data_IF_632031607994
#
_entry.id   IF_632031607994
#
_cell.length_a   1.000
_cell.length_b   1.000
_cell.length_c   1.000
_cell.angle_alpha   90.00
_cell.angle_beta   90.00
_cell.angle_gamma   90.00
#
_symmetry.space_group_name_H-M   'P 1'
#
loop_
_entity.id
_entity.type
_entity.pdbx_description
1 polymer ?
#
# COMPACT_ATOMS: atom_id res chain seq x y z
N UNK A 1 -8.60 -27.69 10.20
CA UNK A 1 -7.93 -26.37 10.37
C UNK A 1 -7.66 -26.43 8.62
N UNK A 2 -8.04 -26.29 7.40
CA UNK A 2 -7.44 -26.74 6.50
C UNK A 2 -6.10 -25.61 5.65
N UNK A 3 -4.78 -26.31 5.92
CA UNK A 3 -3.28 -25.72 5.86
C UNK A 3 -3.31 -25.34 4.39
N UNK A 4 -4.39 -26.25 3.51
CA UNK A 4 -4.04 -25.89 1.80
C UNK A 4 -5.00 -24.27 1.87
N UNK A 5 -5.75 -23.80 2.19
CA UNK A 5 -6.47 -22.25 2.21
C UNK A 5 -5.14 -21.25 2.39
N UNK A 6 -3.51 -21.50 2.84
CA UNK A 6 -2.49 -20.74 3.34
C UNK A 6 -2.03 -20.36 1.66
N UNK A 7 -1.89 -21.25 1.17
CA UNK A 7 -0.90 -21.36 -0.29
C UNK A 7 -1.58 -20.58 -1.45
N UNK A 8 -2.46 -19.87 -1.53
CA UNK A 8 -2.52 -19.01 -2.96
C UNK A 8 -3.47 -18.34 -2.58
N UNK A 9 -2.94 -17.25 -2.03
CA UNK A 9 -3.10 -15.80 -1.50
C UNK A 9 -2.11 -14.68 -2.15
N UNK A 10 -2.56 -13.64 -2.99
CA UNK A 10 -1.50 -12.57 -3.51
C UNK A 10 -2.00 -11.11 -3.65
N UNK A 11 -0.84 -10.34 -3.24
CA UNK A 11 -1.25 -9.16 -3.19
C UNK A 11 -1.90 -8.79 -4.35
N UNK A 12 -2.72 -7.83 -4.58
CA UNK A 12 -3.42 -7.23 -5.31
C UNK A 12 -3.48 -5.79 -4.99
N UNK A 13 -3.61 -5.25 -5.97
CA UNK A 13 -3.44 -3.42 -6.03
C UNK A 13 -5.25 -3.12 -5.99
N UNK A 14 -6.05 -2.10 -5.01
CA UNK A 14 -7.03 -2.17 -5.23
C UNK A 14 -7.93 -0.50 -4.76
N UNK A 15 -8.72 0.44 -5.41
CA UNK A 15 -8.99 1.34 -5.30
C UNK A 15 -10.50 1.21 -4.23
N UNK A 16 -10.64 2.56 -3.53
CA UNK A 16 -11.53 2.67 -2.38
C UNK A 16 -11.83 4.20 -2.60
N UNK A 17 -13.35 4.64 -2.13
CA UNK A 17 -13.72 6.21 -2.15
C UNK A 17 -13.21 6.56 -1.23
N UNK A 18 -12.32 8.06 -1.08
CA UNK A 18 -11.79 8.22 0.37
C UNK A 18 -12.44 9.60 0.69
N UNK A 19 -14.09 9.24 0.23
CA UNK A 19 -14.65 10.44 1.14
C UNK A 19 -15.24 9.29 2.27
N UNK A 20 -15.30 10.73 3.77
CA UNK A 20 -15.51 10.29 5.14
C UNK A 20 -14.64 9.52 6.11
N UNK A 21 -15.39 8.19 6.26
CA UNK A 21 -14.48 7.28 6.75
C UNK A 21 -14.79 5.66 6.32
N UNK A 22 -14.68 6.13 4.82
CA UNK A 22 -14.68 4.81 3.73
C UNK A 22 -14.20 3.85 3.98
N UNK A 23 -12.42 4.16 4.34
CA UNK A 23 -11.63 3.67 4.45
C UNK A 23 -11.74 2.75 5.20
N UNK A 24 -11.79 3.34 6.87
CA UNK A 24 -12.07 2.51 8.15
C UNK A 24 -13.28 1.27 7.80
N UNK A 25 -14.76 1.99 7.41
CA UNK A 25 -15.78 0.73 7.45
C UNK A 25 -14.82 -0.67 6.20
N UNK A 26 -14.45 0.12 4.88
CA UNK A 26 -13.96 -1.14 4.20
C UNK A 26 -12.91 -2.43 4.88
N UNK A 27 -11.94 -1.48 5.29
CA UNK A 27 -11.05 -2.65 6.40
C UNK A 27 -11.19 -3.42 7.08
N UNK A 28 -12.27 -2.74 8.26
CA UNK A 28 -13.03 -3.39 8.81
C UNK A 28 -13.69 -4.90 8.26
N UNK A 29 -14.78 -4.52 7.38
CA UNK A 29 -15.83 -5.28 6.90
C UNK A 29 -14.61 -6.07 5.58
N UNK A 30 -13.55 -5.99 4.98
CA UNK A 30 -12.52 -6.98 4.51
C UNK A 30 -11.67 -7.86 5.26
N UNK A 31 -11.57 -7.80 6.51
CA UNK A 31 -11.30 -8.18 7.30
C UNK A 31 -12.21 -9.59 8.56
N UNK A 32 -13.61 -8.94 8.36
CA UNK A 32 -14.75 -9.61 8.82
C UNK A 32 -14.78 -10.89 7.36
N UNK A 33 -14.43 -10.76 6.23
CA UNK A 33 -13.98 -11.58 5.15
C UNK A 33 -12.90 -12.83 5.36
N UNK A 34 -11.96 -12.46 5.95
CA UNK A 34 -11.04 -12.66 6.17
C UNK A 34 -9.85 -12.47 5.03
N UNK A 35 -9.83 -11.17 4.46
CA UNK A 35 -9.53 -10.39 3.72
C UNK A 35 -8.54 -9.28 4.29
N UNK A 36 -7.03 -9.70 3.87
CA UNK A 36 -6.02 -8.70 4.35
C UNK A 36 -6.16 -7.42 3.43
N UNK A 37 -6.45 -6.23 4.02
CA UNK A 37 -6.47 -5.30 3.28
C UNK A 37 -4.86 -4.19 4.29
N UNK A 38 -4.39 -3.83 3.23
CA UNK A 38 -2.90 -2.64 3.84
C UNK A 38 -2.89 -1.78 2.91
N UNK A 39 -2.54 -0.62 3.71
CA UNK A 39 -1.95 0.74 3.04
C UNK A 39 -0.84 1.17 3.63
N UNK A 40 0.02 2.23 3.44
CA UNK A 40 0.96 2.62 3.81
C UNK A 40 0.67 3.71 4.46
N UNK A 41 0.83 4.16 5.52
CA UNK A 41 0.55 5.02 6.17
C UNK A 41 1.42 5.98 7.37
N UNK A 42 1.34 7.58 7.11
CA UNK A 42 2.13 8.52 7.67
C UNK A 42 1.89 9.59 8.57
N UNK A 43 2.20 10.09 9.86
CA UNK A 43 1.88 11.05 10.53
C UNK A 43 2.29 11.77 10.33
N UNK A 44 1.84 13.15 10.23
CA UNK A 44 1.95 14.51 9.92
C UNK A 44 1.81 15.12 11.03
N UNK A 45 2.15 16.40 11.22
CA UNK A 45 2.11 17.17 12.45
C UNK A 45 1.30 18.78 11.66
N UNK A 46 -0.36 18.58 11.85
CA UNK A 46 -0.62 20.39 11.19
C UNK A 46 -1.13 21.21 12.34
N UNK A 47 -0.59 22.13 12.24
CA UNK A 47 -0.26 23.31 12.73
C UNK A 47 -1.83 23.76 13.55
N UNK A 48 -2.68 23.92 14.43
CA UNK A 48 -3.83 24.04 15.10
C UNK A 48 -4.26 25.69 14.54
N UNK A 49 -5.12 25.69 14.03
CA UNK A 49 -6.14 27.13 13.36
C UNK A 49 -6.36 27.53 14.88
N UNK A 50 -6.79 27.17 16.02
CA UNK A 50 -7.10 27.96 17.39
C UNK A 50 -6.17 28.01 18.19
N UNK A 51 -4.91 27.17 18.05
CA UNK A 51 -3.94 27.73 19.12
C UNK A 51 -2.41 27.58 18.25
N UNK A 52 -1.73 29.13 18.13
CA UNK A 52 -0.67 28.90 17.43
C UNK A 52 0.46 28.33 17.66
N UNK A 53 0.87 27.81 19.04
CA UNK A 53 1.87 27.12 19.56
C UNK A 53 1.56 25.10 19.42
N UNK A 54 0.53 25.07 18.47
CA UNK A 54 -0.10 23.86 19.73
C UNK A 54 -0.18 22.69 18.11
N UNK A 55 0.49 21.75 17.83
CA UNK A 55 0.13 20.92 16.86
C UNK A 55 -0.88 19.24 17.15
N UNK A 56 -1.66 19.03 16.30
CA UNK A 56 -2.41 18.22 16.47
C UNK A 56 -1.33 17.07 15.28
N UNK A 57 -1.33 15.90 15.41
CA UNK A 57 -0.99 14.35 14.52
C UNK A 57 -2.04 14.18 14.10
N UNK A 58 -1.44 14.02 12.83
CA UNK A 58 -2.66 13.40 11.99
C UNK A 58 -2.46 12.22 11.28
N UNK A 59 -2.78 10.66 10.86
CA UNK A 59 -2.52 9.91 9.85
C UNK A 59 -3.15 9.93 9.03
N UNK A 60 -2.34 9.69 7.44
CA UNK A 60 -2.69 10.08 6.70
C UNK A 60 -2.30 8.62 5.53
N UNK A 61 -3.15 8.23 4.54
CA UNK A 61 -2.10 7.30 3.67
C UNK A 61 -1.46 8.05 2.57
N UNK A 62 -0.62 7.10 2.47
CA UNK A 62 0.83 7.52 1.39
C UNK A 62 -0.09 8.06 -0.14
N UNK A 63 -1.14 6.76 -0.14
CA UNK A 63 -1.95 6.45 -1.08
C UNK A 63 -3.36 7.13 -1.10
N UNK A 64 -3.36 8.30 -0.86
CA UNK A 64 -5.37 8.06 -1.13
C UNK A 64 -6.22 7.35 -2.27
N UNK A 65 -6.96 6.70 -1.65
CA UNK A 65 -8.06 5.97 -2.57
C UNK A 65 -7.19 4.77 -3.21
N UNK A 66 -6.11 4.33 -2.75
CA UNK A 66 -5.10 2.82 -2.98
C UNK A 66 -5.09 2.17 -1.51
N UNK A 67 -5.09 0.61 -2.04
CA UNK A 67 -4.72 0.03 -0.66
C UNK A 67 -4.59 -1.46 -1.48
N UNK A 68 -3.39 -1.86 -0.70
CA UNK A 68 -3.08 -3.46 -1.02
C UNK A 68 -3.98 -4.55 -0.19
N UNK A 69 -4.60 -5.53 -1.28
CA UNK A 69 -5.27 -6.17 -0.68
C UNK A 69 -4.59 -7.84 -0.94
N UNK A 70 -4.03 -8.62 0.08
CA UNK A 70 -3.71 -10.00 0.22
C UNK A 70 -4.95 -10.72 0.38
N UNK A 71 -5.62 -11.63 -1.14
CA UNK A 71 -6.99 -12.48 -1.23
C UNK A 71 -6.13 -13.72 -1.92
N UNK A 72 -7.40 -14.41 -1.99
CA UNK A 72 -7.13 -15.76 -2.99
C UNK A 72 -8.58 -15.34 -3.71
N UNK A 73 -8.85 -15.11 -5.11
CA UNK A 73 -10.02 -15.23 -5.72
C UNK A 73 -10.65 -16.49 -5.86
N UNK A 74 -10.33 -17.49 -5.82
CA UNK A 74 -10.92 -18.68 -5.62
C UNK A 74 -11.77 -18.97 -4.37
N UNK A 75 -11.41 -18.39 -3.31
CA UNK A 75 -12.61 -18.78 -2.36
C UNK A 75 -13.08 -17.11 -1.89
N UNK A 76 -12.73 -16.14 -2.17
CA UNK A 76 -13.20 -14.70 -1.99
C UNK A 76 -13.09 -13.68 -3.99
N UNK A 77 -14.31 -14.51 -4.73
CA UNK A 77 -14.22 -13.94 -5.67
C UNK A 77 -14.27 -12.30 -5.79
N UNK A 78 -13.75 -11.39 -6.54
CA UNK A 78 -14.11 -10.39 -6.71
C UNK A 78 -14.99 -9.98 -6.76
N UNK A 79 -16.02 -10.61 -7.46
CA UNK A 79 -17.71 -9.79 -7.73
C UNK A 79 -18.12 -9.56 -5.89
N UNK A 80 -17.50 -10.84 -4.90
CA UNK A 80 -17.93 -10.37 -3.70
C UNK A 80 -17.55 -9.46 -2.98
N UNK A 81 -16.29 -8.82 -3.49
CA UNK A 81 -15.23 -7.52 -3.06
C UNK A 81 -16.21 -6.02 -3.25
N UNK A 82 -16.45 -6.61 -4.40
CA UNK A 82 -17.30 -5.07 -5.42
C UNK A 82 -18.50 -4.82 -4.12
N UNK A 83 -19.23 -5.81 -3.52
CA UNK A 83 -20.60 -5.57 -2.61
C UNK A 83 -20.40 -4.58 -2.17
N UNK A 84 -19.15 -4.34 -1.09
CA UNK A 84 -19.28 -2.56 -0.55
C UNK A 84 -19.10 -2.06 -0.96
N UNK A 85 -19.73 -0.40 -0.74
CA UNK A 85 -20.36 0.49 -1.17
C UNK A 85 -18.80 1.72 -1.15
N UNK A 86 -17.63 1.40 -0.44
CA UNK A 86 -16.92 2.14 -0.20
C UNK A 86 -15.61 1.63 -1.64
N UNK A 87 -15.29 0.14 -2.09
CA UNK A 87 -14.77 -0.81 -2.90
C UNK A 87 -15.35 0.31 -4.35
N UNK A 88 -13.82 0.06 -5.29
CA UNK A 88 -14.04 0.66 -6.21
C UNK A 88 -14.22 -0.27 -7.23
N UNK A 89 -13.05 -0.78 -7.89
CA UNK A 89 -12.25 -1.94 -8.87
C UNK A 89 -11.09 -2.11 -7.83
N UNK A 90 -10.25 -3.20 -8.40
CA UNK A 90 -9.23 -3.97 -8.93
C UNK A 90 -8.60 -2.92 -9.70
N UNK A 91 -7.12 -2.27 -9.73
CA UNK A 91 -5.88 -2.09 -10.54
C UNK A 91 -5.66 -3.02 -11.79
N UNK A 92 -6.14 -2.37 -13.02
CA UNK A 92 -5.86 -3.62 -13.89
C UNK A 92 -4.43 -2.80 -14.82
N UNK A 93 -3.74 -3.47 -15.55
CA UNK A 93 -2.80 -3.98 -16.26
C UNK A 93 -2.75 -4.50 -17.87
N UNK A 94 -2.88 -3.70 -18.92
CA UNK A 94 -3.48 -4.68 -19.92
C UNK A 94 -4.94 -5.05 -19.98
N UNK A 95 -6.05 -4.46 -19.24
CA UNK A 95 -7.13 -5.00 -18.84
C UNK A 95 -7.42 -6.22 -18.01
N UNK A 96 -6.34 -6.39 -17.14
CA UNK A 96 -6.03 -7.65 -16.20
C UNK A 96 -5.87 -7.45 -14.95
N UNK A 97 -6.54 -7.95 -14.13
CA UNK A 97 -6.29 -7.63 -12.41
C UNK A 97 -4.83 -8.92 -12.08
N UNK A 98 -3.90 -8.16 -12.01
CA UNK A 98 -2.92 -8.91 -11.95
C UNK A 98 -2.24 -8.82 -10.16
N UNK A 99 -1.43 -9.32 -9.75
CA UNK A 99 -0.92 -9.98 -8.49
C UNK A 99 -0.09 -8.49 -8.76
N UNK A 100 0.23 -7.71 -7.42
CA UNK A 100 1.22 -7.14 -7.24
C UNK A 100 2.49 -7.70 -6.72
N UNK A 101 4.05 -7.67 -6.97
CA UNK A 101 5.30 -8.26 -6.59
C UNK A 101 5.21 -8.23 -5.18
N UNK A 102 5.35 -9.41 -4.20
CA UNK A 102 5.15 -9.35 -3.26
C UNK A 102 6.22 -8.42 -2.58
N UNK A 103 7.29 -8.46 -3.07
CA UNK A 103 8.72 -7.69 -2.92
C UNK A 103 8.27 -6.61 -2.42
N UNK A 104 7.64 -5.85 -3.24
CA UNK A 104 7.10 -4.63 -3.38
C UNK A 104 6.50 -3.90 -1.91
N UNK A 105 5.69 -5.35 -1.88
CA UNK A 105 4.57 -4.58 -0.90
C UNK A 105 4.90 -4.73 0.70
N UNK A 106 6.29 -6.00 0.56
CA UNK A 106 7.52 -6.02 1.48
C UNK A 106 8.19 -4.92 1.77
N UNK A 107 8.80 -4.34 1.04
CA UNK A 107 9.81 -2.95 0.68
C UNK A 107 8.74 -2.17 1.59
N UNK A 108 7.30 -1.41 0.92
CA UNK A 108 6.14 -0.59 1.71
C UNK A 108 6.16 -0.69 2.88
N UNK A 109 5.73 -2.14 3.39
CA UNK A 109 5.51 -2.22 5.21
C UNK A 109 6.85 -2.11 5.51
N UNK A 110 8.13 -1.75 5.21
CA UNK A 110 9.62 -2.04 6.24
C UNK A 110 9.45 -0.22 6.14
N UNK A 111 9.30 0.80 5.15
CA UNK A 111 9.48 1.81 5.06
C UNK A 111 8.19 2.68 5.65
N UNK A 112 7.14 1.97 5.83
CA UNK A 112 6.35 2.52 6.74
C UNK A 112 5.42 1.53 7.50
N UNK A 113 6.24 0.71 8.24
CA UNK A 113 5.36 0.38 9.80
C UNK A 113 4.29 0.98 10.33
N UNK A 114 3.30 -0.34 10.46
CA UNK A 114 2.21 0.31 10.91
C UNK A 114 2.20 1.10 11.94
N UNK A 115 1.70 2.21 12.24
CA UNK A 115 1.97 2.95 13.24
C UNK A 115 1.45 2.51 14.43
N UNK A 116 0.54 1.80 14.73
CA UNK A 116 -0.26 1.38 15.72
C UNK A 116 0.48 0.31 16.18
N UNK A 117 1.59 -1.16 15.34
CA UNK A 117 2.26 -1.88 16.07
C UNK A 117 3.99 -1.15 16.99
N UNK A 118 3.44 -1.21 17.67
CA UNK A 118 4.16 -1.34 19.25
C UNK A 118 5.79 -1.17 18.36
N UNK A 119 6.82 -0.43 19.24
CA UNK A 119 8.15 0.07 19.30
C UNK A 119 8.93 -1.60 19.31
N UNK A 120 8.62 -2.96 19.38
CA UNK A 120 9.52 -4.05 19.39
C UNK A 120 9.49 -4.29 18.52
N UNK A 121 8.57 -4.21 17.09
CA UNK A 121 8.23 -4.39 15.98
C UNK A 121 9.46 -3.78 15.20
N UNK A 122 10.20 -3.01 15.81
CA UNK A 122 11.28 -1.87 14.63
C UNK A 122 12.54 -3.15 15.08
N UNK A 123 12.65 -3.88 16.23
CA UNK A 123 14.00 -4.89 16.01
C UNK A 123 13.91 -6.30 15.01
N UNK A 124 12.44 -6.53 15.08
CA UNK A 124 12.05 -7.31 14.05
C UNK A 124 12.45 -6.89 12.64
N UNK A 125 12.21 -6.01 12.25
CA UNK A 125 11.89 -5.25 10.91
C UNK A 125 13.25 -4.45 11.23
N UNK A 126 14.60 -4.29 11.73
CA UNK A 126 15.80 -4.32 11.24
C UNK A 126 16.64 -5.81 11.14
N UNK A 127 15.89 -6.74 12.09
CA UNK A 127 16.61 -8.45 11.32
C UNK A 127 16.22 -9.03 10.19
N UNK A 128 14.83 -8.08 9.45
CA UNK A 128 14.33 -8.21 8.34
C UNK A 128 14.41 -8.06 6.84
N UNK A 129 15.89 -6.79 7.37
CA UNK A 129 16.52 -6.08 6.51
C UNK A 129 17.42 -6.15 5.82
N UNK A 130 17.58 -7.85 5.80
CA UNK A 130 18.64 -8.63 4.97
C UNK A 130 18.04 -8.84 3.51
N UNK A 131 16.88 -8.37 3.47
CA UNK A 131 16.37 -8.70 1.77
C UNK A 131 15.92 -7.16 1.37
N UNK A 132 17.20 -7.12 0.05
CA UNK A 132 17.28 -5.92 -0.35
C UNK A 132 16.16 -5.22 -1.20
N UNK A 133 15.66 -4.53 -1.15
CA UNK A 133 15.66 -3.54 -1.78
C UNK A 133 16.59 -2.74 -2.96
N UNK A 134 16.43 -3.01 -4.34
CA UNK A 134 17.55 -2.50 -5.00
C UNK A 134 17.58 -0.88 -4.95
N UNK A 135 19.06 -0.50 -5.01
CA UNK A 135 19.20 1.18 -4.51
C UNK A 135 18.25 2.32 -5.21
N UNK A 136 17.68 1.76 -6.73
CA UNK A 136 16.87 2.32 -6.92
C UNK A 136 15.34 2.14 -6.99
N UNK A 137 14.91 1.83 -6.50
CA UNK A 137 13.66 1.13 -5.75
C UNK A 137 13.36 1.91 -4.49
N UNK A 138 14.49 2.01 -3.45
CA UNK A 138 15.09 2.68 -2.08
C UNK A 138 14.56 3.83 -2.90
N UNK A 139 15.20 4.47 -3.66
CA UNK A 139 15.17 6.25 -4.25
C UNK A 139 13.72 6.07 -4.65
N UNK A 140 13.50 5.48 -5.08
CA UNK A 140 12.29 5.86 -6.05
C UNK A 140 10.93 6.12 -4.94
N UNK A 141 11.32 5.22 -3.38
CA UNK A 141 10.65 5.40 -2.49
C UNK A 141 10.61 6.66 -1.69
N UNK A 142 11.86 6.91 -1.65
CA UNK A 142 12.26 8.38 -1.08
C UNK A 142 11.54 9.44 -1.50
N UNK A 143 11.49 9.08 -3.25
CA UNK A 143 11.03 10.19 -4.09
C UNK A 143 9.64 10.90 -3.55
N UNK A 144 8.71 9.61 -3.53
CA UNK A 144 7.45 9.24 -3.04
C UNK A 144 7.38 10.25 -1.67
N UNK A 145 8.00 9.75 -0.42
CA UNK A 145 8.18 10.61 0.80
C UNK A 145 8.10 12.16 0.59
N UNK A 146 8.97 12.65 -0.21
CA UNK A 146 9.25 14.23 -0.29
C UNK A 146 8.54 14.51 -1.63
N UNK A 147 7.60 13.88 -2.07
CA UNK A 147 6.28 14.34 -3.00
C UNK A 147 5.42 15.09 -1.95
N UNK A 148 5.09 16.51 -2.19
CA UNK A 148 4.23 16.99 -1.62
C UNK A 148 2.35 17.15 -2.44
N UNK A 149 2.48 16.32 -3.54
CA UNK A 149 1.40 16.39 -4.11
C UNK A 149 0.82 15.11 -4.19
N UNK A 150 -0.14 14.22 -4.36
CA UNK A 150 -0.96 13.02 -4.24
C UNK A 150 -0.86 12.55 -5.41
N UNK A 151 -1.64 13.71 -6.66
CA UNK A 151 -1.38 12.75 -8.18
C UNK A 151 -0.33 12.14 -8.45
N UNK A 152 1.05 13.04 -8.16
CA UNK A 152 2.16 12.37 -8.49
C UNK A 152 2.81 11.45 -7.61
N UNK A 153 2.54 10.88 -6.46
CA UNK A 153 2.52 9.66 -5.63
C UNK A 153 1.93 8.94 -6.18
N UNK A 154 0.71 8.64 -6.96
CA UNK A 154 -0.02 7.56 -7.23
C UNK A 154 0.29 7.18 -8.69
N UNK A 155 0.44 8.24 -9.55
CA UNK A 155 1.46 7.80 -10.70
C UNK A 155 2.70 7.09 -10.22
N UNK A 156 3.96 7.29 -9.73
CA UNK A 156 4.63 6.70 -9.09
C UNK A 156 4.29 4.81 -8.27
N UNK A 157 3.35 5.22 -7.52
CA UNK A 157 2.65 3.98 -7.20
C UNK A 157 2.30 3.11 -8.59
N UNK A 158 1.68 3.46 -9.43
CA UNK A 158 1.48 2.66 -10.43
C UNK A 158 1.84 2.20 -11.58
N UNK A 159 3.49 3.11 -11.55
CA UNK A 159 4.88 2.65 -12.33
C UNK A 159 5.19 1.60 -11.35
N UNK A 160 5.40 1.14 -10.27
CA UNK A 160 5.99 0.64 -9.59
C UNK A 160 5.59 -0.48 -9.53
N UNK A 161 4.29 -0.43 -9.32
CA UNK A 161 3.60 -1.89 -9.97
C UNK A 161 3.24 -2.36 -10.92
N UNK A 162 3.61 -1.40 -12.10
CA UNK A 162 3.09 -1.97 -13.46
C UNK A 162 4.32 -2.78 -14.01
N UNK A 163 5.40 -2.22 -13.69
CA UNK A 163 7.27 -2.36 -13.85
C UNK A 163 8.06 -3.52 -13.19
N UNK A 164 7.62 -4.38 -12.05
CA UNK A 164 8.00 -4.87 -11.22
C UNK A 164 8.61 -6.24 -12.04
N UNK A 165 8.06 -6.44 -13.03
CA UNK A 165 8.35 -7.72 -13.62
C UNK A 165 9.16 -7.49 -14.77
N UNK A 166 9.84 -6.25 -14.79
CA UNK A 166 10.64 -5.97 -15.55
C UNK A 166 12.07 -6.00 -15.49
N UNK A 167 13.26 -6.26 -15.55
CA UNK A 167 14.49 -6.19 -14.58
C UNK A 167 14.76 -4.92 -14.92
N UNK A 168 14.57 -4.76 -16.69
CA UNK A 168 14.88 -3.54 -17.36
C UNK A 168 14.18 -1.85 -16.92
N UNK A 169 13.46 -1.81 -16.05
CA UNK A 169 12.52 -0.60 -15.74
C UNK A 169 13.92 0.33 -15.26
N UNK A 170 15.01 0.08 -14.64
CA UNK A 170 16.17 0.83 -13.87
C UNK A 170 17.03 1.61 -14.73
N UNK A 171 17.10 0.90 -15.87
CA UNK A 171 18.05 1.86 -16.92
C UNK A 171 17.34 2.77 -17.18
N UNK A 172 16.17 3.07 -17.25
CA UNK A 172 15.55 4.28 -17.59
C UNK A 172 15.57 5.67 -16.93
N UNK A 173 15.59 5.14 -15.54
CA UNK A 173 15.40 6.49 -14.45
C UNK A 173 16.84 6.83 -14.43
N UNK A 174 18.01 5.95 -14.27
CA UNK A 174 19.12 6.73 -14.39
C UNK A 174 19.76 7.49 -15.08
N UNK A 175 18.97 7.61 -16.43
CA UNK A 175 18.74 8.14 -17.65
C UNK A 175 17.85 9.48 -17.76
N UNK A 176 17.63 10.40 -16.93
CA UNK A 176 16.93 11.55 -16.69
C UNK A 176 18.05 12.48 -15.98
N UNK A 177 18.53 13.54 -16.99
CA UNK A 177 19.59 14.58 -16.60
C UNK A 177 18.88 15.43 -15.30
#
# INVERSE_FOLDING_TARGET
>A
MNIEHLNNRNWYLAQYNTAGKNRESLFSWLNEQNVIPWTPLITRKIRRADAGCCFRKRVYAIFPGYFFVLVNFDIQPVSALRRHSAFIDFVKFGGEIKPVNKDIVDGLMKIYPDPVLNPGAREELNAASDIWLTKAQYQYLLRMENTLQPESRISLLLELVSNAEHHGFLEHLVNIP
#
